data_IF_562887451955
#
_entry.id   IF_562887451955
#
_cell.length_a   1.000
_cell.length_b   1.000
_cell.length_c   1.000
_cell.angle_alpha   90.00
_cell.angle_beta   90.00
_cell.angle_gamma   90.00
#
_symmetry.space_group_name_H-M   'P 1'
#
loop_
_entity.id
_entity.type
_entity.pdbx_description
1 polymer ?
#
# COMPACT_ATOMS: atom_id res chain seq x y z
N UNK A 1 15.27 -13.16 12.02
CA UNK A 1 14.23 -13.15 11.42
C UNK A 1 13.91 -11.68 11.10
N UNK A 2 13.96 -11.11 10.28
CA UNK A 2 14.04 -9.60 9.88
C UNK A 2 12.66 -8.96 10.24
N UNK A 3 12.73 -8.43 11.32
CA UNK A 3 11.24 -7.56 11.80
C UNK A 3 11.01 -6.50 11.39
N UNK A 4 9.83 -6.26 10.79
CA UNK A 4 8.70 -5.54 9.97
C UNK A 4 8.34 -4.47 11.45
N UNK A 5 9.17 -3.41 10.73
CA UNK A 5 8.70 -1.93 11.62
C UNK A 5 7.45 -1.87 11.61
N UNK A 6 6.24 -2.51 11.89
CA UNK A 6 4.74 -2.01 11.18
C UNK A 6 4.25 -0.58 11.47
N UNK A 7 4.76 0.37 12.20
CA UNK A 7 4.73 1.67 12.63
C UNK A 7 5.20 2.83 11.45
N UNK A 8 6.09 2.50 10.44
CA UNK A 8 6.68 2.73 9.51
C UNK A 8 6.89 2.51 8.27
N UNK A 9 5.23 1.56 8.01
CA UNK A 9 4.71 1.61 6.82
C UNK A 9 4.01 2.68 6.33
N UNK A 10 3.82 2.82 5.47
CA UNK A 10 2.81 3.41 4.75
C UNK A 10 1.79 3.42 3.22
N UNK A 11 2.42 2.36 3.08
CA UNK A 11 1.53 1.38 1.87
C UNK A 11 2.03 -0.28 1.68
N UNK A 12 1.21 -0.96 1.96
CA UNK A 12 1.41 -2.21 1.76
C UNK A 12 0.59 -2.87 0.13
N UNK A 13 0.88 -3.70 -0.84
CA UNK A 13 0.83 -4.62 -1.99
C UNK A 13 0.98 -5.69 -1.29
N UNK A 14 -0.69 -5.89 -0.93
CA UNK A 14 -0.75 -7.42 -0.99
C UNK A 14 -1.39 -8.43 -2.52
N UNK A 15 0.43 -9.12 -2.46
CA UNK A 15 -0.05 -9.85 -3.76
C UNK A 15 -0.51 -11.18 -3.71
N UNK A 16 -1.87 -11.49 -4.57
CA UNK A 16 -2.07 -13.19 -4.57
C UNK A 16 -1.87 -14.05 -5.55
N UNK A 17 -1.28 -15.53 -5.13
CA UNK A 17 -0.70 -16.71 -6.21
C UNK A 17 -1.92 -16.40 -7.54
N UNK A 18 -2.82 -16.37 -8.15
CA UNK A 18 -3.85 -16.18 -8.91
C UNK A 18 -3.00 -14.42 -9.85
N UNK A 19 -2.41 -13.48 -9.35
CA UNK A 19 -1.52 -12.77 -9.41
C UNK A 19 -0.11 -12.32 -10.27
N UNK A 20 0.41 -13.87 -9.53
CA UNK A 20 2.13 -14.17 -9.34
C UNK A 20 1.90 -15.72 -10.13
N UNK A 21 1.88 -16.06 -11.27
CA UNK A 21 1.84 -17.52 -11.82
C UNK A 21 3.19 -17.98 -11.19
N UNK A 22 4.18 -17.55 -11.08
CA UNK A 22 5.40 -18.09 -10.19
C UNK A 22 5.00 -18.63 -8.63
N UNK A 23 4.06 -18.57 -8.17
CA UNK A 23 3.79 -18.83 -6.65
C UNK A 23 3.07 -19.95 -7.01
N UNK A 24 3.81 -21.30 -6.64
CA UNK A 24 3.24 -22.54 -7.01
C UNK A 24 3.15 -22.90 -6.03
N UNK A 25 2.66 -22.57 -4.67
CA UNK A 25 3.04 -23.20 -3.12
C UNK A 25 1.44 -22.33 -2.25
N UNK A 26 1.20 -22.26 -1.47
CA UNK A 26 0.21 -21.67 -0.46
C UNK A 26 0.99 -20.06 0.48
N UNK A 27 1.96 -19.66 -0.64
CA UNK A 27 2.48 -18.66 0.24
C UNK A 27 2.16 -17.57 -0.74
N UNK A 28 2.26 -16.05 -0.36
CA UNK A 28 1.92 -14.92 -0.96
C UNK A 28 2.64 -13.91 -1.08
N UNK A 29 2.87 -12.78 -1.72
CA UNK A 29 4.07 -12.33 -1.79
C UNK A 29 3.39 -10.76 -1.04
N UNK A 30 4.12 -9.86 -0.70
CA UNK A 30 3.82 -8.68 -0.20
C UNK A 30 5.06 -7.62 -0.28
N UNK A 31 4.62 -6.20 -1.21
CA UNK A 31 5.67 -4.97 -1.18
C UNK A 31 5.01 -4.41 -0.41
N UNK A 32 6.50 -3.82 0.50
CA UNK A 32 5.99 -2.51 1.62
C UNK A 32 6.90 -1.51 1.26
N UNK A 33 6.12 -0.30 1.01
CA UNK A 33 6.73 0.98 1.58
C UNK A 33 6.68 1.11 2.86
N UNK A 34 7.85 1.62 3.23
CA UNK A 34 8.45 2.64 4.26
C UNK A 34 8.46 3.97 4.56
N UNK A 35 8.05 5.24 5.33
CA UNK A 35 8.17 6.08 5.63
C UNK A 35 9.62 6.50 6.07
N UNK A 36 10.05 7.64 5.78
CA UNK A 36 11.60 8.20 5.80
C UNK A 36 12.12 9.62 5.32
N UNK A 37 13.49 10.08 5.24
CA UNK A 37 13.68 11.22 3.92
C UNK A 37 13.49 10.95 3.21
N UNK A 38 13.53 9.46 2.23
CA UNK A 38 13.25 9.04 0.95
C UNK A 38 11.87 7.75 1.32
N UNK A 39 11.17 7.87 0.58
CA UNK A 39 10.11 6.69 0.80
C UNK A 39 10.88 5.51 -0.04
N UNK A 40 10.98 4.29 0.71
CA UNK A 40 11.67 3.00 0.08
C UNK A 40 10.41 1.59 0.08
N UNK A 41 10.89 1.10 -1.21
CA UNK A 41 10.45 -0.04 -1.22
C UNK A 41 11.39 -0.78 -0.77
N UNK A 42 11.05 -1.20 0.21
CA UNK A 42 11.79 -2.39 1.16
C UNK A 42 11.98 -3.87 1.27
N UNK A 43 10.75 -4.41 1.01
CA UNK A 43 10.31 -5.67 1.14
C UNK A 43 9.18 -6.27 -0.48
N UNK A 44 10.09 -7.12 -1.13
CA UNK A 44 9.07 -8.02 -1.49
C UNK A 44 9.36 -9.17 -1.12
N UNK A 45 8.53 -9.60 0.10
CA UNK A 45 8.87 -11.18 0.61
C UNK A 45 7.51 -11.98 0.82
N UNK A 46 8.03 -13.68 0.20
CA UNK A 46 7.11 -14.72 0.48
C UNK A 46 7.22 -14.53 2.14
N UNK A 47 5.31 -14.86 2.44
CA UNK A 47 5.04 -14.84 3.76
C UNK A 47 3.56 -16.06 3.46
N UNK A 48 3.21 -16.55 4.70
CA UNK A 48 1.94 -17.32 4.51
C UNK A 48 0.70 -16.76 4.23
N UNK A 49 -0.35 -17.02 3.83
CA UNK A 49 -1.51 -16.31 3.88
C UNK A 49 -2.03 -16.09 5.15
N UNK A 50 -1.81 -16.20 6.48
CA UNK A 50 -1.76 -15.97 7.53
C UNK A 50 -1.54 -14.86 7.76
N UNK A 51 0.14 -14.93 7.60
CA UNK A 51 0.96 -13.41 8.08
C UNK A 51 0.41 -11.85 7.34
N UNK A 52 0.23 -12.43 5.89
CA UNK A 52 -0.45 -11.59 4.83
C UNK A 52 -2.05 -10.81 5.60
N UNK A 53 -2.67 -11.48 5.79
CA UNK A 53 -3.82 -11.33 6.43
C UNK A 53 -3.64 -10.60 7.84
N UNK A 54 -2.93 -10.99 8.60
CA UNK A 54 -2.50 -10.51 9.97
C UNK A 54 -1.93 -9.34 10.41
N UNK A 55 -1.11 -8.88 9.31
CA UNK A 55 -0.89 -7.41 8.80
C UNK A 55 -1.69 -6.46 8.23
N UNK A 56 -2.56 -7.23 7.15
CA UNK A 56 -3.60 -6.43 6.82
C UNK A 56 -4.63 -5.92 7.70
N UNK A 57 -5.30 -6.58 8.47
CA UNK A 57 -6.03 -6.27 9.51
C UNK A 57 -5.12 -5.51 10.59
N UNK A 58 -3.95 -5.22 10.77
CA UNK A 58 -3.38 -4.30 11.76
C UNK A 58 -3.14 -3.06 11.03
N UNK A 59 -2.85 -3.10 9.78
CA UNK A 59 -2.92 -1.86 9.12
C UNK A 59 -4.41 -1.40 8.61
N UNK A 60 -5.15 -1.71 8.63
CA UNK A 60 -7.03 -1.56 9.10
C UNK A 60 -6.79 -0.68 10.29
N UNK A 61 -6.65 -1.35 10.86
CA UNK A 61 -6.83 -0.95 12.43
C UNK A 61 -6.45 0.21 12.95
N UNK A 62 -5.32 0.41 12.08
CA UNK A 62 -4.08 2.01 12.11
C UNK A 62 -4.56 2.96 11.13
N UNK A 63 -5.74 2.68 10.99
CA UNK A 63 -6.53 3.80 10.10
C UNK A 63 -6.16 3.63 8.13
N UNK A 64 -5.22 2.70 7.90
CA UNK A 64 -5.09 2.35 6.49
C UNK A 64 -6.52 2.19 5.19
N UNK A 65 -6.28 3.04 4.45
CA UNK A 65 -7.59 2.54 3.70
C UNK A 65 -6.96 1.11 2.53
N UNK A 66 -8.27 0.63 2.02
CA UNK A 66 -7.93 -0.17 0.99
C UNK A 66 -8.35 -0.14 -0.10
N UNK A 67 -7.85 -0.20 -1.05
CA UNK A 67 -7.90 -0.53 -2.43
C UNK A 67 -7.56 -1.53 -3.51
N UNK A 68 -8.44 -2.24 -3.26
CA UNK A 68 -8.39 -4.03 -3.54
C UNK A 68 -6.95 -4.26 -2.73
N UNK A 69 -6.26 -5.24 -3.46
CA UNK A 69 -4.78 -5.71 -3.22
C UNK A 69 -3.94 -4.63 -2.43
N UNK A 70 -4.14 -3.05 -2.57
CA UNK A 70 -3.11 -2.03 -1.95
C UNK A 70 -3.68 -1.61 -0.56
N UNK A 71 -3.05 -1.37 0.49
CA UNK A 71 -3.40 -1.02 1.53
C UNK A 71 -1.99 0.58 1.61
N UNK A 72 -3.13 1.58 2.05
CA UNK A 72 -2.34 2.97 2.42
C UNK A 72 -2.65 3.76 3.51
N UNK A 73 -1.80 4.04 4.00
CA UNK A 73 -1.58 5.52 5.00
C UNK A 73 -2.61 6.97 4.34
N UNK A 74 -3.64 7.44 4.74
CA UNK A 74 -4.41 8.55 4.08
C UNK A 74 -3.21 9.52 4.40
N UNK A 75 -2.59 9.67 5.50
CA UNK A 75 -2.21 10.47 6.22
C UNK A 75 -0.48 10.81 5.83
N UNK A 76 -0.42 9.89 4.58
CA UNK A 76 1.07 10.17 3.96
C UNK A 76 0.86 10.40 3.10
N UNK A 77 -0.05 10.68 2.19
CA UNK A 77 -0.45 11.25 1.09
C UNK A 77 -0.43 12.47 0.53
N UNK A 78 0.85 12.69 -0.27
CA UNK A 78 1.19 14.31 -0.52
C UNK A 78 0.72 14.85 -1.87
N UNK A 79 -0.05 14.44 -2.21
CA UNK A 79 -1.15 14.54 -3.50
C UNK A 79 -1.79 13.48 -3.94
N UNK A 80 -3.28 13.72 -4.90
CA UNK A 80 -3.85 12.90 -5.37
C UNK A 80 -4.28 13.67 -6.07
N UNK A 81 -4.50 12.67 -7.85
CA UNK A 81 -4.87 13.02 -8.66
C UNK A 81 -6.13 12.40 -9.37
N UNK A 82 -7.08 12.60 -9.74
CA UNK A 82 -7.99 11.34 -10.77
C UNK A 82 -7.38 11.37 -12.06
N UNK A 83 -7.74 9.88 -12.63
CA UNK A 83 -7.54 9.65 -14.52
C UNK A 83 -8.88 9.53 -14.77
N UNK A 84 -9.84 9.45 -14.55
CA UNK A 84 -11.19 9.70 -14.59
C UNK A 84 -11.83 9.08 -13.65
N UNK A 85 -13.21 9.49 -13.26
CA UNK A 85 -13.79 9.13 -12.30
C UNK A 85 -14.37 7.72 -12.62
N UNK A 86 -14.11 6.97 -13.70
CA UNK A 86 -14.15 5.34 -13.53
C UNK A 86 -13.36 4.40 -13.74
N UNK A 87 -11.60 5.37 -13.39
CA UNK A 87 -10.89 4.79 -13.58
C UNK A 87 -9.80 4.90 -12.49
N UNK A 88 -10.44 5.39 -11.57
CA UNK A 88 -9.59 5.72 -10.36
C UNK A 88 -8.44 7.15 -10.10
N UNK A 89 -7.65 7.05 -9.56
CA UNK A 89 -6.93 8.02 -9.40
C UNK A 89 -5.39 7.18 -8.98
N UNK A 90 -4.75 8.18 -9.11
CA UNK A 90 -2.79 8.24 -8.48
C UNK A 90 -2.74 9.08 -7.29
N UNK A 91 -2.24 8.53 -6.02
CA UNK A 91 -1.81 9.36 -5.12
C UNK A 91 -0.31 9.11 -5.08
N UNK A 92 0.31 10.27 -4.69
CA UNK A 92 1.50 10.47 -4.34
C UNK A 92 2.25 9.91 -2.57
N UNK A 93 2.52 9.31 -2.35
CA UNK A 93 2.98 9.29 -0.37
C UNK A 93 4.39 9.74 -0.47
N UNK A 94 5.18 9.99 -1.52
CA UNK A 94 6.40 10.45 -0.88
C UNK A 94 7.24 10.44 -1.84
N UNK A 95 8.83 10.41 -1.83
CA UNK A 95 10.07 10.60 -3.20
C UNK A 95 10.80 9.63 -2.72
N UNK A 96 11.13 9.04 -3.40
CA UNK A 96 11.84 7.62 -3.68
C UNK A 96 13.42 8.66 -3.77
N UNK A 97 14.43 7.28 -4.33
CA UNK A 97 15.68 7.74 -4.94
C UNK A 97 15.90 8.12 -5.80
N UNK A 98 16.61 9.55 -6.01
CA UNK A 98 16.23 10.33 -6.96
C UNK A 98 15.35 11.85 -7.23
N UNK A 99 14.34 11.65 -5.73
CA UNK A 99 13.45 12.47 -5.87
C UNK A 99 12.27 12.45 -7.11
N UNK A 100 12.14 11.23 -7.56
CA UNK A 100 10.78 10.51 -7.92
C UNK A 100 9.90 10.67 -7.29
N UNK A 101 8.39 10.87 -7.75
CA UNK A 101 6.99 10.31 -6.36
C UNK A 101 7.35 8.88 -7.11
N UNK A 102 6.95 8.13 -5.44
CA UNK A 102 6.54 7.38 -5.48
C UNK A 102 4.40 7.46 -5.41
N UNK A 103 4.43 6.92 -6.70
CA UNK A 103 3.21 6.77 -7.06
C UNK A 103 2.19 5.96 -6.71
N UNK A 104 0.98 5.63 -6.98
CA UNK A 104 0.01 4.39 -6.31
C UNK A 104 -1.11 4.76 -7.23
N UNK A 105 -1.40 3.79 -7.73
CA UNK A 105 -2.86 3.45 -8.42
C UNK A 105 -4.19 3.26 -7.41
N UNK A 106 -5.15 3.65 -7.34
CA UNK A 106 -6.29 3.49 -5.92
C UNK A 106 -7.15 3.36 -6.92
N UNK A 107 -7.96 2.58 -6.55
CA UNK A 107 -9.68 2.73 -7.49
C UNK A 107 -10.27 4.00 -6.83
N UNK A 108 -11.51 4.50 -7.51
CA UNK A 108 -12.39 5.54 -7.15
C UNK A 108 -13.18 5.18 -5.81
N UNK A 109 -13.08 4.03 -5.31
CA UNK A 109 -14.39 4.10 -3.72
C UNK A 109 -13.11 4.50 -2.72
N UNK A 110 -11.23 3.88 -2.78
CA UNK A 110 -10.84 4.21 -1.89
C UNK A 110 -10.30 5.92 -1.97
N UNK A 111 -10.19 6.35 -3.18
CA UNK A 111 -10.13 7.40 -3.55
C UNK A 111 -11.39 8.74 -3.04
N UNK A 112 -12.45 8.56 -3.25
CA UNK A 112 -13.58 9.11 -2.40
C UNK A 112 -12.98 9.18 -0.92
N UNK A 113 -12.89 7.86 -0.21
CA UNK A 113 -12.54 7.64 1.20
C UNK A 113 -11.63 8.36 1.69
N UNK A 114 -10.66 8.55 0.69
CA UNK A 114 -9.59 9.70 0.98
C UNK A 114 -10.10 11.41 1.00
N UNK A 115 -10.86 11.31 0.42
CA UNK A 115 -11.30 12.96 0.01
C UNK A 115 -12.52 13.18 1.58
N UNK A 116 -13.02 12.09 2.05
CA UNK A 116 -13.85 11.98 3.18
C UNK A 116 -12.91 12.31 4.31
N UNK A 117 -11.84 11.27 4.38
CA UNK A 117 -10.45 11.43 5.88
C UNK A 117 -9.73 12.92 5.53
N UNK A 118 -9.60 13.44 4.28
CA UNK A 118 -8.69 14.86 4.76
C UNK A 118 -9.54 15.95 4.98
N UNK A 119 -10.98 15.79 5.66
CA UNK A 119 -11.83 16.97 6.48
C UNK A 119 -12.00 16.90 7.56
N UNK A 120 -11.11 16.36 8.76
CA UNK A 120 -10.89 16.10 9.88
C UNK A 120 -10.12 17.27 10.34
#
# INVERSE_FOLDING_TARGET
MRYVNAERVIAAQLTTPAENPLVTDETRLMDIWFSGAQVRKQMFRKVKKAEQEELAARLEQRGFLRSGNLLFDPREVLFAEMESELVGGLITIGYGEGGKPVELKVDAQALAALRGAVRE
#
